data_IF_777839253403
#
_entry.id   IF_777839253403
#
_cell.length_a   1.000
_cell.length_b   1.000
_cell.length_c   1.000
_cell.angle_alpha   90.00
_cell.angle_beta   90.00
_cell.angle_gamma   90.00
#
_symmetry.space_group_name_H-M   'P 1'
#
loop_
_entity.id
_entity.type
_entity.pdbx_description
1 polymer ?
#
# COMPACT_ATOMS: atom_id res chain seq x y z
N UNK A 1 -10.74 7.53 0.91
CA UNK A 1 -9.78 6.85 1.03
C UNK A 1 -10.35 5.46 0.34
N UNK A 2 -8.91 4.76 0.31
CA UNK A 2 -9.82 3.52 -0.40
C UNK A 2 -8.58 2.20 1.06
N UNK A 3 -9.61 1.52 1.51
CA UNK A 3 -9.33 0.58 2.15
C UNK A 3 -8.64 -0.64 1.41
N UNK A 4 -7.30 -1.56 2.50
CA UNK A 4 -7.07 -2.70 1.90
C UNK A 4 -7.65 -3.44 3.39
N UNK A 5 -8.91 -4.45 3.03
CA UNK A 5 -9.03 -4.83 3.69
C UNK A 5 -8.22 -6.30 4.41
N UNK A 6 -7.73 -6.96 3.04
CA UNK A 6 -6.97 -7.88 3.39
C UNK A 6 -5.66 -8.26 2.29
N UNK A 7 -4.84 -8.69 2.55
CA UNK A 7 -3.34 -8.89 1.97
C UNK A 7 -3.06 -10.25 2.52
N UNK A 8 -3.01 -11.44 2.51
CA UNK A 8 -2.67 -12.59 2.28
C UNK A 8 -2.04 -13.14 1.05
N UNK A 9 -1.38 -14.53 2.04
CA UNK A 9 -0.12 -14.85 0.86
C UNK A 9 -0.35 -16.20 1.50
N UNK A 10 -0.19 -17.35 0.40
CA UNK A 10 0.29 -19.21 1.11
C UNK A 10 1.28 -18.59 1.74
N UNK A 11 1.10 -19.66 2.79
CA UNK A 11 2.57 -20.08 4.13
C UNK A 11 3.58 -20.46 3.32
N UNK A 12 3.87 -21.32 2.11
CA UNK A 12 5.08 -21.94 1.58
C UNK A 12 5.46 -20.62 0.36
N UNK A 13 4.79 -19.19 0.68
CA UNK A 13 5.64 -18.39 -0.39
C UNK A 13 5.89 -17.54 0.78
N UNK A 14 6.53 -17.30 1.83
CA UNK A 14 7.04 -16.66 2.78
C UNK A 14 8.86 -16.70 2.14
N UNK A 15 9.12 -15.69 2.36
CA UNK A 15 10.08 -15.02 1.81
C UNK A 15 10.61 -14.94 0.30
N UNK A 16 9.43 -15.48 -0.56
CA UNK A 16 9.42 -14.96 -2.12
C UNK A 16 9.55 -13.48 -2.74
N UNK A 17 9.05 -12.32 -1.70
CA UNK A 17 8.60 -11.13 -2.11
C UNK A 17 7.86 -11.14 -2.53
N UNK A 18 6.35 -12.20 -2.23
CA UNK A 18 5.26 -12.13 -2.48
C UNK A 18 4.64 -10.64 -1.71
N UNK A 19 4.65 -11.16 -0.76
CA UNK A 19 3.81 -9.87 0.00
C UNK A 19 4.16 -8.52 -0.43
N UNK A 20 5.90 -8.35 -0.37
CA UNK A 20 5.83 -7.21 -1.19
C UNK A 20 5.70 -6.77 -2.27
N UNK A 21 5.62 -7.54 -2.92
CA UNK A 21 4.73 -7.37 -4.55
C UNK A 21 3.24 -7.18 -4.84
N UNK A 22 2.82 -7.81 -4.07
CA UNK A 22 1.26 -7.82 -3.44
C UNK A 22 1.13 -6.18 -3.23
N UNK A 23 1.59 -5.69 -2.39
CA UNK A 23 1.34 -4.73 -1.41
C UNK A 23 1.86 -3.87 -2.56
N UNK A 24 3.05 -3.86 -3.61
CA UNK A 24 3.28 -2.53 -4.10
C UNK A 24 2.27 -2.89 -5.76
N UNK A 25 2.30 -3.94 -6.11
CA UNK A 25 0.52 -3.61 -6.57
C UNK A 25 -0.59 -3.13 -6.33
N UNK A 26 -1.11 -3.87 -5.01
CA UNK A 26 -2.05 -2.79 -4.08
C UNK A 26 -1.76 -1.11 -4.26
N UNK A 27 -0.48 -0.45 -4.08
CA UNK A 27 -0.07 0.74 -3.83
C UNK A 27 -0.76 1.62 -4.73
N UNK A 28 0.27 0.84 -6.23
CA UNK A 28 0.16 0.92 -7.68
C UNK A 28 -1.43 1.38 -8.15
N UNK A 29 -1.66 0.38 -7.81
CA UNK A 29 -3.50 -0.06 -8.66
C UNK A 29 -4.48 1.44 -7.86
N UNK A 30 -3.79 1.22 -6.67
CA UNK A 30 -4.70 2.72 -5.35
C UNK A 30 -4.22 4.07 -6.17
N UNK A 31 -3.07 4.01 -6.47
CA UNK A 31 -2.52 5.43 -7.09
C UNK A 31 -3.57 5.92 -8.53
N UNK A 32 -4.19 4.85 -9.31
CA UNK A 32 -4.99 5.31 -10.28
C UNK A 32 -6.15 5.62 -10.23
N UNK A 33 -6.34 5.93 -8.83
CA UNK A 33 -8.19 5.51 -8.71
C UNK A 33 -8.58 7.06 -8.19
N UNK A 34 -7.60 7.69 -7.38
CA UNK A 34 -7.55 9.27 -7.49
C UNK A 34 -8.38 10.50 -8.56
N UNK A 35 -7.89 9.79 -10.01
CA UNK A 35 -8.41 10.52 -10.83
C UNK A 35 -9.93 10.54 -11.38
N UNK A 36 -10.04 9.39 -10.74
CA UNK A 36 -11.74 8.94 -10.83
C UNK A 36 -12.59 9.02 -9.77
N UNK A 37 -12.03 9.35 -8.72
CA UNK A 37 -13.02 9.16 -6.86
C UNK A 37 -12.66 10.27 -5.89
N UNK A 38 -11.31 11.22 -6.13
CA UNK A 38 -11.19 12.19 -5.46
C UNK A 38 -10.62 11.68 -4.10
N UNK A 39 -9.68 10.26 -4.00
CA UNK A 39 -8.98 9.62 -2.80
C UNK A 39 -7.94 10.21 -3.30
N UNK A 40 -7.58 10.42 -1.75
CA UNK A 40 -6.07 11.08 -1.19
C UNK A 40 -5.08 9.87 -0.24
N UNK A 41 -5.61 8.45 -0.47
CA UNK A 41 -4.37 7.92 -0.19
C UNK A 41 -5.56 6.19 0.03
N UNK A 42 -4.29 5.26 0.66
CA UNK A 42 -4.55 4.45 1.26
C UNK A 42 -4.65 4.11 2.32
N UNK A 43 -5.76 3.39 3.05
CA UNK A 43 -5.60 2.78 4.62
C UNK A 43 -5.78 1.74 4.83
N UNK A 44 -5.26 0.99 5.96
CA UNK A 44 -5.06 -0.44 6.39
C UNK A 44 -4.84 -0.70 8.35
N UNK A 45 -5.53 -1.80 8.30
CA UNK A 45 -5.60 -2.05 9.64
C UNK A 45 -4.84 -3.57 9.73
N UNK A 46 -3.79 -3.50 10.02
CA UNK A 46 -2.99 -4.19 10.46
C UNK A 46 -2.87 -5.42 11.60
N UNK A 47 -3.48 -6.72 11.14
CA UNK A 47 -3.53 -7.31 12.06
C UNK A 47 -3.04 -7.77 13.79
N UNK A 48 -1.64 -7.44 13.50
CA UNK A 48 -0.75 -7.47 14.51
C UNK A 48 0.51 -6.76 14.21
N UNK A 49 0.87 -6.31 15.69
CA UNK A 49 2.06 -5.60 15.56
C UNK A 49 3.26 -5.77 14.43
N UNK A 50 3.69 -6.59 14.51
CA UNK A 50 4.67 -7.47 13.47
C UNK A 50 3.85 -7.15 12.04
N UNK A 51 2.53 -6.95 11.45
CA UNK A 51 2.19 -6.55 10.26
C UNK A 51 2.61 -5.03 10.35
N UNK A 52 2.32 -4.67 11.36
CA UNK A 52 2.40 -3.12 11.66
C UNK A 52 3.52 -2.42 11.40
N UNK A 53 4.71 -3.07 12.13
CA UNK A 53 6.06 -2.73 11.92
C UNK A 53 6.63 -2.92 10.65
N UNK A 54 5.95 -3.92 9.76
CA UNK A 54 6.04 -4.32 7.97
C UNK A 54 5.89 -3.09 7.60
N UNK A 55 4.63 -2.65 7.40
CA UNK A 55 3.67 -2.22 6.60
C UNK A 55 4.55 -0.60 6.98
N UNK A 56 4.31 0.32 8.15
CA UNK A 56 6.05 1.43 8.22
C UNK A 56 6.96 1.16 7.64
N UNK A 57 7.58 0.31 7.16
CA UNK A 57 8.85 0.35 6.14
C UNK A 57 8.09 0.83 4.42
N UNK A 58 6.97 0.91 4.82
CA UNK A 58 6.71 1.31 2.99
C UNK A 58 5.73 2.86 2.92
N UNK A 59 6.42 3.82 4.15
CA UNK A 59 5.44 4.83 3.65
C UNK A 59 4.49 4.77 4.72
N UNK A 60 3.94 4.05 5.11
CA UNK A 60 2.73 3.93 5.97
C UNK A 60 2.79 4.66 7.06
N UNK A 61 1.99 5.72 7.39
CA UNK A 61 2.23 6.47 8.83
C UNK A 61 0.62 5.83 9.55
N UNK A 62 0.92 6.46 10.93
CA UNK A 62 -0.21 6.08 11.64
C UNK A 62 -1.57 7.26 11.52
N UNK A 63 -2.93 6.80 11.11
CA UNK A 63 -3.63 7.52 10.70
C UNK A 63 -4.06 8.70 12.28
N UNK A 64 -4.11 9.81 12.29
CA UNK A 64 -4.29 10.77 13.26
C UNK A 64 -5.34 10.57 13.83
N UNK A 65 -5.35 9.92 15.36
CA UNK A 65 -6.36 9.77 15.92
C UNK A 65 -6.66 8.42 16.29
N UNK A 66 -5.93 7.39 15.23
CA UNK A 66 -6.46 6.17 15.75
C UNK A 66 -4.63 5.33 15.33
N UNK A 67 -4.00 5.09 16.42
CA UNK A 67 -2.96 4.42 16.16
C UNK A 67 -2.62 3.16 15.85
N UNK A 68 -4.15 2.27 15.24
CA UNK A 68 -4.04 1.09 15.58
C UNK A 68 -3.71 1.23 13.30
N UNK A 69 -4.65 2.06 13.06
CA UNK A 69 -4.67 2.12 11.27
C UNK A 69 -3.09 3.12 10.84
N UNK A 70 -3.00 2.42 9.74
CA UNK A 70 -1.73 3.08 8.85
C UNK A 70 -2.60 4.12 7.45
N UNK A 71 -1.88 4.49 7.31
CA UNK A 71 -2.62 5.68 5.95
C UNK A 71 -1.15 5.81 4.90
N UNK A 72 -1.34 5.45 3.41
CA UNK A 72 -0.93 5.58 2.75
C UNK A 72 -1.53 7.08 1.90
N UNK A 73 -0.57 8.14 1.82
CA UNK A 73 -0.96 9.27 0.88
C UNK A 73 -0.79 9.31 -0.45
N UNK A 74 -0.89 9.83 -1.38
CA UNK A 74 -0.62 9.61 -2.68
C UNK A 74 -0.20 10.85 -3.04
N UNK A 75 0.77 11.86 -2.44
CA UNK A 75 1.18 13.01 -2.49
C UNK A 75 2.30 13.15 -3.77
N UNK A 76 1.44 13.45 -4.98
CA UNK A 76 2.06 14.04 -5.64
C UNK A 76 3.32 12.80 -6.49
N UNK A 77 2.65 11.49 -6.86
CA UNK A 77 3.08 10.66 -8.32
C UNK A 77 2.73 11.52 -9.40
N UNK A 78 4.12 12.07 -9.62
CA UNK A 78 4.28 12.71 -11.02
C UNK A 78 4.26 11.75 -11.73
N UNK A 79 3.72 11.53 -13.16
CA UNK A 79 2.95 10.87 -14.11
C UNK A 79 4.00 10.20 -14.93
N UNK A 80 5.56 10.78 -14.47
CA UNK A 80 6.65 10.03 -14.93
C UNK A 80 7.16 9.30 -14.48
N UNK A 81 7.02 8.97 -13.38
CA UNK A 81 7.63 7.57 -12.82
C UNK A 81 7.03 6.62 -12.74
N UNK A 82 6.47 6.01 -14.32
CA UNK A 82 5.32 5.08 -14.45
C UNK A 82 6.42 4.49 -15.87
N UNK A 83 7.71 5.02 -16.11
CA UNK A 83 8.38 4.64 -17.20
C UNK A 83 9.31 3.45 -16.80
N UNK A 84 9.04 2.82 -15.88
CA UNK A 84 9.81 1.07 -15.53
C UNK A 84 9.42 -0.13 -15.45
N UNK A 85 7.83 0.01 -15.61
CA UNK A 85 7.53 -1.29 -15.63
C UNK A 85 7.06 -1.44 -17.07
N UNK A 86 7.01 -0.92 -17.91
CA UNK A 86 7.29 -1.65 -19.38
C UNK A 86 8.15 -0.88 -20.71
N UNK A 87 9.38 -1.17 -20.62
CA UNK A 87 10.52 -1.12 -21.57
C UNK A 87 10.47 -3.06 -21.66
N UNK A 88 10.11 -2.99 -22.65
CA UNK A 88 10.34 -4.26 -23.51
C UNK A 88 11.67 -4.77 -23.70
#
# INVERSE_FOLDING_TARGET
MISLDRLARQEGDKYKGVGKCMLYWSINMANHIPQYLGCTGLVLDPANVKLYNYYTQFDFQPVPGDDNMLFYGFENLSPSNNQYLFSK
#
